data_IF_706115821797
#
_entry.id   IF_706115821797
#
_cell.length_a   1.000
_cell.length_b   1.000
_cell.length_c   1.000
_cell.angle_alpha   90.00
_cell.angle_beta   90.00
_cell.angle_gamma   90.00
#
_symmetry.space_group_name_H-M   'P 1'
#
loop_
_entity.id
_entity.type
_entity.pdbx_description
1 polymer ?
#
# COMPACT_ATOMS: atom_id res chain seq x y z
N UNK A 1 -4.80 -1.93 -0.47
CA UNK A 1 -5.29 -0.38 -0.25
C UNK A 1 -6.36 0.02 0.40
N UNK A 2 -7.14 -0.87 0.98
CA UNK A 2 -8.15 -0.06 2.06
C UNK A 2 -7.57 0.02 2.92
N UNK A 3 -6.70 -0.83 3.73
CA UNK A 3 -6.06 0.08 5.14
C UNK A 3 -5.09 1.61 5.08
N UNK A 4 -4.66 1.41 3.85
CA UNK A 4 -4.52 2.87 3.33
C UNK A 4 -4.77 4.13 3.19
N UNK A 5 -6.38 3.80 2.52
CA UNK A 5 -7.08 4.82 2.60
C UNK A 5 -7.65 4.68 4.12
N UNK A 6 -7.96 4.13 4.45
CA UNK A 6 -8.58 4.16 6.27
C UNK A 6 -7.49 4.64 6.96
N UNK A 7 -6.14 4.84 6.52
CA UNK A 7 -4.75 5.38 7.44
C UNK A 7 -5.00 6.95 7.14
N UNK A 8 -5.36 7.16 6.23
CA UNK A 8 -5.48 8.77 5.68
C UNK A 8 -6.69 9.51 6.77
N UNK A 9 -6.06 10.75 7.17
CA UNK A 9 -6.80 11.44 7.68
C UNK A 9 -8.05 12.50 7.32
N UNK A 10 -8.30 12.04 5.71
CA UNK A 10 -9.08 12.38 5.10
C UNK A 10 -10.47 12.27 5.10
N UNK A 11 -11.28 12.05 4.05
CA UNK A 11 -12.72 11.86 3.85
C UNK A 11 -13.01 10.39 3.95
N UNK A 12 -12.11 9.31 3.76
CA UNK A 12 -12.59 7.81 3.57
C UNK A 12 -11.43 7.22 5.32
N UNK A 13 -10.79 8.09 5.80
CA UNK A 13 -10.07 7.36 6.74
C UNK A 13 -11.04 7.22 8.52
N UNK A 14 -9.77 7.46 9.15
CA UNK A 14 -9.74 7.07 10.59
C UNK A 14 -10.90 8.33 11.29
N UNK A 15 -10.22 9.42 11.09
CA UNK A 15 -11.11 10.55 11.21
C UNK A 15 -13.01 10.44 10.71
N UNK A 16 -13.42 9.97 9.84
CA UNK A 16 -14.05 10.03 9.48
C UNK A 16 -15.33 9.11 10.23
N UNK A 17 -14.86 8.19 10.43
CA UNK A 17 -15.44 7.11 11.49
C UNK A 17 -15.45 6.97 12.81
N UNK A 18 -14.93 7.98 13.34
CA UNK A 18 -14.25 8.44 14.68
C UNK A 18 -14.14 7.14 15.15
N UNK A 19 -12.81 6.56 15.00
CA UNK A 19 -11.91 5.65 15.35
C UNK A 19 -10.49 5.86 15.28
N UNK A 20 -9.58 5.14 16.75
CA UNK A 20 -8.56 5.33 16.57
C UNK A 20 -7.35 5.41 15.53
N UNK A 21 -6.77 6.61 15.27
CA UNK A 21 -5.37 6.53 14.25
C UNK A 21 -4.68 5.59 14.62
N UNK A 22 -4.83 4.56 13.18
CA UNK A 22 -3.69 3.83 13.31
C UNK A 22 -2.12 4.01 13.68
N UNK A 23 -1.72 2.67 14.82
CA UNK A 23 -0.11 3.21 15.16
C UNK A 23 0.83 2.93 13.91
N UNK A 24 0.93 1.99 12.89
CA UNK A 24 1.45 1.81 12.06
C UNK A 24 0.95 1.30 10.77
N UNK A 25 1.34 1.12 9.57
CA UNK A 25 0.40 0.83 8.40
C UNK A 25 1.63 -0.17 7.67
N UNK A 26 1.28 -1.70 8.14
CA UNK A 26 2.20 -2.83 7.78
C UNK A 26 2.12 -3.36 6.01
N UNK A 27 2.96 -3.25 4.97
CA UNK A 27 1.57 -3.76 3.83
C UNK A 27 2.63 -4.73 3.09
N UNK A 28 2.19 -5.82 2.53
CA UNK A 28 3.07 -6.51 1.90
C UNK A 28 2.60 -6.59 0.28
N UNK A 29 2.93 -6.32 -0.86
CA UNK A 29 2.83 -6.24 -2.37
C UNK A 29 1.70 -5.31 -2.42
N UNK A 30 1.34 -4.24 -2.03
CA UNK A 30 0.10 -3.84 -2.04
C UNK A 30 -0.60 -3.14 -3.33
N UNK A 31 -1.52 -3.17 -3.82
CA UNK A 31 -2.04 -2.51 -4.70
C UNK A 31 -2.54 -1.25 -4.17
N UNK A 32 -1.92 0.02 -4.59
CA UNK A 32 -2.16 1.28 -3.90
C UNK A 32 -2.89 2.44 -4.71
N UNK A 33 -3.20 1.85 -6.05
CA UNK A 33 -4.44 3.06 -7.07
C UNK A 33 -4.68 1.82 -7.78
N UNK A 34 -6.29 2.23 -8.02
CA UNK A 34 -6.95 1.24 -8.77
C UNK A 34 -7.13 2.26 -10.20
N UNK A 35 -7.16 3.14 -10.17
CA UNK A 35 -6.75 3.96 -11.32
C UNK A 35 -5.95 4.32 -12.31
N UNK A 36 -5.35 3.34 -11.90
CA UNK A 36 -3.74 3.39 -12.86
C UNK A 36 -4.18 1.80 -13.19
N UNK A 37 -5.13 0.91 -13.03
CA UNK A 37 -4.99 -0.47 -13.72
C UNK A 37 -5.85 -0.22 -15.07
N UNK A 38 -5.29 -0.80 -16.00
CA UNK A 38 -5.74 -1.44 -17.36
C UNK A 38 -7.40 -1.47 -17.80
N UNK A 39 -7.96 -0.48 -18.30
CA UNK A 39 -9.56 -0.20 -18.36
C UNK A 39 -10.24 -1.54 -18.50
N UNK A 40 -9.92 -2.71 -19.09
CA UNK A 40 -10.12 -4.22 -19.68
C UNK A 40 -10.61 -4.49 -18.22
N UNK A 41 -9.76 -4.16 -17.12
CA UNK A 41 -9.82 -4.92 -15.67
C UNK A 41 -10.70 -4.16 -15.31
N UNK A 42 -10.72 -2.92 -15.20
CA UNK A 42 -12.04 -2.27 -14.88
C UNK A 42 -12.95 -2.68 -14.55
N UNK A 43 -13.96 -3.35 -16.04
CA UNK A 43 -15.22 -4.20 -15.71
C UNK A 43 -15.48 -5.44 -15.02
N UNK A 44 -14.26 -5.75 -14.91
CA UNK A 44 -14.48 -7.02 -14.14
C UNK A 44 -14.17 -6.95 -12.88
N UNK A 45 -13.26 -6.16 -12.14
CA UNK A 45 -13.01 -5.71 -10.96
C UNK A 45 -13.58 -5.17 -10.40
N UNK A 46 -14.61 -4.42 -11.02
CA UNK A 46 -14.99 -3.16 -10.31
C UNK A 46 -16.51 -2.60 -11.51
N UNK A 47 -17.71 -3.57 -10.81
CA UNK A 47 -18.78 -3.14 -11.79
C UNK A 47 -19.07 -1.21 -11.77
N UNK A 48 -19.75 -1.43 -12.56
CA UNK A 48 -20.61 0.77 -12.86
C UNK A 48 -20.76 1.03 -11.13
N UNK A 49 -21.80 0.19 -10.75
CA UNK A 49 -22.13 0.90 -9.18
C UNK A 49 -20.92 0.92 -8.65
N UNK A 50 -19.41 0.64 -8.45
CA UNK A 50 -18.59 0.88 -7.79
C UNK A 50 -17.26 1.84 -8.69
N UNK A 51 -17.49 2.43 -9.34
CA UNK A 51 -16.86 3.48 -9.95
C UNK A 51 -16.26 4.26 -8.65
N UNK A 52 -16.83 5.36 -7.89
CA UNK A 52 -16.38 6.04 -7.20
C UNK A 52 -15.58 5.44 -6.77
N UNK A 53 -14.97 4.02 -5.97
CA UNK A 53 -13.99 3.53 -5.82
C UNK A 53 -12.64 3.85 -6.48
N UNK A 54 -12.39 4.16 -7.59
CA UNK A 54 -11.39 4.41 -8.43
C UNK A 54 -11.21 5.97 -8.55
N UNK A 55 -11.63 6.88 -7.96
CA UNK A 55 -11.11 8.06 -7.71
C UNK A 55 -10.74 8.10 -6.39
N UNK A 56 -11.46 7.83 -5.49
CA UNK A 56 -10.43 7.68 -4.26
C UNK A 56 -9.44 6.58 -3.51
N UNK A 57 -9.19 5.75 -4.48
CA UNK A 57 -8.22 4.65 -4.66
C UNK A 57 -6.80 5.25 -4.21
N UNK A 58 -6.44 6.14 -4.79
CA UNK A 58 -5.02 6.60 -4.59
C UNK A 58 -4.70 6.60 -3.10
N UNK A 59 -4.14 6.14 -2.56
CA UNK A 59 -3.51 6.14 -1.15
C UNK A 59 -2.21 7.13 -1.28
N UNK A 60 -1.11 7.57 -2.23
CA UNK A 60 -0.50 8.57 -2.50
C UNK A 60 -1.09 9.85 -2.17
N UNK A 61 -2.12 10.24 -2.95
CA UNK A 61 -2.97 11.45 -2.80
C UNK A 61 -3.46 11.67 -1.28
N UNK A 62 -3.84 10.53 -0.58
CA UNK A 62 -4.20 10.49 0.61
C UNK A 62 -3.25 10.77 1.86
N UNK A 63 -1.94 10.88 1.46
CA UNK A 63 -0.76 10.62 2.41
C UNK A 63 -1.08 12.55 3.06
N UNK A 64 -0.57 12.16 4.39
CA UNK A 64 -0.51 13.65 4.59
C UNK A 64 1.00 13.88 5.81
N UNK A 65 1.05 14.59 6.66
CA UNK A 65 2.19 14.75 7.78
C UNK A 65 1.54 13.85 9.02
N UNK A 66 0.26 13.37 9.08
CA UNK A 66 -0.53 12.64 10.04
C UNK A 66 -0.94 11.68 9.50
N UNK A 67 -0.35 11.32 8.39
CA UNK A 67 -0.26 9.82 8.09
C UNK A 67 0.64 8.91 9.05
N UNK A 68 -0.14 7.78 9.40
CA UNK A 68 1.52 6.96 10.34
C UNK A 68 2.02 6.38 9.70
N UNK A 69 3.57 5.81 10.34
CA UNK A 69 4.57 5.12 9.94
C UNK A 69 4.38 4.01 9.19
N UNK A 70 5.09 4.15 8.05
CA UNK A 70 4.44 3.26 7.04
C UNK A 70 5.79 2.13 6.54
N UNK A 71 5.38 0.49 6.76
CA UNK A 71 6.11 -0.46 6.43
C UNK A 71 5.71 -1.28 5.27
N UNK A 72 6.46 -1.00 3.84
CA UNK A 72 6.34 -1.97 2.88
C UNK A 72 6.82 -2.50 1.97
N UNK A 73 6.57 -3.73 1.06
CA UNK A 73 7.54 -4.04 0.47
C UNK A 73 7.03 -4.66 -0.97
N UNK A 74 7.90 -4.53 -2.64
CA UNK A 74 6.89 -4.96 -3.54
C UNK A 74 7.76 -5.95 -4.22
N UNK A 75 7.32 -6.96 -4.86
CA UNK A 75 8.07 -7.57 -6.02
C UNK A 75 8.49 -6.87 -7.68
N UNK A 76 9.87 -6.70 -7.25
CA UNK A 76 10.22 -5.85 -8.68
C UNK A 76 9.71 -6.28 -10.11
N UNK A 77 9.77 -8.32 -10.20
CA UNK A 77 9.34 -8.98 -10.96
C UNK A 77 7.87 -9.48 -10.57
N UNK A 78 7.04 -9.10 -10.47
CA UNK A 78 5.64 -9.29 -10.02
C UNK A 78 4.84 -9.53 -11.25
N UNK A 79 4.69 -10.41 -12.08
CA UNK A 79 4.18 -10.36 -13.21
C UNK A 79 2.39 -10.25 -12.74
N UNK A 80 2.14 -10.22 -11.65
CA UNK A 80 0.54 -9.98 -11.75
C UNK A 80 0.31 -8.56 -11.63
N UNK A 81 1.34 -8.25 -10.90
CA UNK A 81 1.05 -6.41 -11.20
C UNK A 81 1.48 -6.11 -12.46
N UNK A 82 2.59 -6.54 -13.37
CA UNK A 82 2.58 -6.37 -14.55
C UNK A 82 1.44 -6.67 -15.51
N UNK A 83 1.54 -8.02 -15.26
CA UNK A 83 -0.54 -8.12 -16.48
C UNK A 83 -1.11 -7.10 -16.07
N UNK A 84 -1.51 -6.76 -14.75
CA UNK A 84 -2.85 -5.20 -14.67
C UNK A 84 -2.52 -4.40 -14.49
N UNK A 85 -1.32 -3.63 -15.39
CA UNK A 85 -0.68 -2.51 -15.94
C UNK A 85 0.20 -1.94 -14.08
N UNK A 86 -0.38 -2.12 -13.74
CA UNK A 86 0.56 -1.76 -12.13
C UNK A 86 2.40 -1.82 -12.28
N UNK A 87 2.89 -1.10 -12.84
CA UNK A 87 4.54 -1.55 -12.80
C UNK A 87 5.18 -1.35 -11.70
N UNK A 88 4.50 0.00 -11.15
CA UNK A 88 5.37 0.34 -9.55
C UNK A 88 4.73 1.44 -8.95
N UNK A 89 3.54 1.19 -8.30
CA UNK A 89 3.06 1.99 -7.67
C UNK A 89 3.32 2.25 -6.06
N UNK A 90 4.43 1.78 -5.87
CA UNK A 90 5.47 1.64 -4.81
C UNK A 90 6.11 3.17 -4.39
N UNK A 91 6.74 3.60 -5.70
CA UNK A 91 7.66 4.80 -5.86
C UNK A 91 6.91 5.82 -5.35
N UNK A 92 5.58 5.92 -5.74
CA UNK A 92 4.61 7.44 -5.84
C UNK A 92 4.42 7.45 -4.02
N UNK A 93 3.85 6.28 -3.94
CA UNK A 93 3.61 5.92 -2.10
C UNK A 93 4.59 6.53 -1.41
N UNK A 94 6.11 5.79 -1.45
CA UNK A 94 7.43 6.30 -1.06
C UNK A 94 7.68 7.90 -0.71
N UNK A 95 7.29 8.46 -2.46
CA UNK A 95 8.01 9.70 -2.23
C UNK A 95 7.19 10.77 -2.14
N UNK A 96 5.41 10.00 -1.38
CA UNK A 96 4.44 11.09 -0.89
C UNK A 96 4.43 10.98 0.41
N UNK A 97 5.11 10.21 0.96
CA UNK A 97 5.41 9.51 2.92
C UNK A 97 6.64 10.26 3.16
N UNK A 98 7.72 10.30 2.46
CA UNK A 98 8.68 11.20 2.24
C UNK A 98 8.86 12.93 2.28
N UNK A 99 7.92 13.07 1.35
CA UNK A 99 7.78 14.26 1.07
C UNK A 99 6.74 15.03 2.18
N UNK A 100 5.95 13.81 2.60
CA UNK A 100 5.38 14.43 4.04
C UNK A 100 6.67 14.29 5.66
N UNK A 101 7.18 14.32 6.06
CA UNK A 101 8.19 13.68 6.55
C UNK A 101 7.50 12.34 7.65
N UNK A 102 6.80 11.40 6.49
CA UNK A 102 6.33 10.25 7.44
C UNK A 102 7.46 9.54 7.17
N UNK A 103 7.94 8.71 8.72
CA UNK A 103 8.48 7.48 8.67
C UNK A 103 8.53 6.11 7.53
N UNK A 104 8.92 6.00 6.71
CA UNK A 104 8.79 4.97 6.19
C UNK A 104 9.95 4.43 6.17
N UNK A 105 9.87 3.05 5.48
CA UNK A 105 10.87 1.75 4.89
C UNK A 105 10.26 1.14 4.13
N UNK A 106 11.44 0.76 2.61
CA UNK A 106 10.14 0.60 1.35
C UNK A 106 11.59 -0.89 0.89
N UNK A 107 11.09 -1.86 0.78
CA UNK A 107 11.59 -2.89 0.33
C UNK A 107 11.31 -3.49 -0.95
N UNK A 108 12.15 -3.53 -2.13
CA UNK A 108 12.01 -3.76 -2.78
C UNK A 108 12.85 -5.09 -3.39
N UNK A 109 11.86 -6.42 -3.65
CA UNK A 109 12.38 -7.83 -3.93
C UNK A 109 12.67 -8.20 -5.21
N UNK A 110 13.79 -9.14 -5.75
CA UNK A 110 13.89 -8.76 -7.28
C UNK A 110 12.77 -10.16 -7.42
N UNK A 111 12.66 -11.27 -6.69
CA UNK A 111 11.64 -12.55 -7.17
C UNK A 111 10.64 -12.87 -6.16
N UNK A 112 10.14 -12.11 -5.20
CA UNK A 112 9.02 -12.18 -4.39
C UNK A 112 7.97 -11.74 -5.59
N UNK A 113 7.12 -12.75 -6.06
CA UNK A 113 5.80 -12.84 -6.71
C UNK A 113 4.72 -12.17 -5.94
N UNK A 114 3.93 -12.15 -6.84
CA UNK A 114 2.22 -11.62 -5.86
C UNK A 114 1.65 -12.88 -5.04
N UNK A 115 1.09 -12.38 -3.62
CA UNK A 115 0.23 -13.29 -2.77
C UNK A 115 1.09 -14.20 -2.35
N UNK A 116 2.51 -13.96 -2.34
CA UNK A 116 3.34 -15.06 -1.11
C UNK A 116 3.23 -15.09 0.00
N UNK A 117 2.37 -13.87 0.56
CA UNK A 117 1.87 -14.45 2.54
C UNK A 117 3.38 -13.75 3.31
N UNK A 118 3.78 -15.06 3.29
CA UNK A 118 5.36 -14.54 5.00
C UNK A 118 6.29 -14.66 3.83
N UNK A 119 6.19 -15.29 2.69
CA UNK A 119 7.60 -14.94 1.76
C UNK A 119 8.38 -16.18 2.18
N UNK A 120 7.89 -17.47 2.43
CA UNK A 120 9.06 -18.70 2.44
C UNK A 120 9.24 -18.97 1.00
N UNK A 121 10.72 -19.24 1.89
CA UNK A 121 11.82 -20.05 0.35
C UNK A 121 11.54 -18.56 -1.14
N UNK A 122 11.36 -17.31 -0.83
CA UNK A 122 11.79 -16.14 -1.70
C UNK A 122 12.97 -15.10 -0.78
N UNK A 123 13.32 -13.87 -1.67
CA UNK A 123 13.96 -13.16 -1.21
C UNK A 123 13.08 -12.45 -0.44
N UNK A 124 11.78 -12.60 -0.11
CA UNK A 124 11.05 -11.63 0.80
C UNK A 124 11.03 -12.33 2.14
N UNK A 125 11.99 -13.42 2.12
CA UNK A 125 11.56 -14.50 3.63
C UNK A 125 11.72 -13.54 4.65
N UNK A 126 11.16 -13.75 6.31
CA UNK A 126 11.80 -12.56 6.70
C UNK A 126 10.71 -11.58 6.90
N UNK A 127 10.67 -10.61 5.78
CA UNK A 127 9.94 -9.53 5.65
C UNK A 127 8.81 -8.88 7.16
N UNK A 128 8.46 -10.23 7.17
CA UNK A 128 7.31 -10.12 8.53
C UNK A 128 8.16 -9.76 10.40
N UNK A 129 9.50 -10.37 10.21
CA UNK A 129 9.83 -9.73 11.52
C UNK A 129 10.82 -8.26 11.00
N UNK A 130 11.13 -8.17 10.30
CA UNK A 130 11.40 -6.51 9.39
C UNK A 130 10.03 -5.38 9.93
N UNK A 131 9.32 -5.56 9.46
CA UNK A 131 7.92 -5.36 9.72
C UNK A 131 7.47 -5.01 11.08
N UNK A 132 7.60 -5.97 12.07
CA UNK A 132 7.34 -5.68 13.77
C UNK A 132 8.33 -4.84 13.99
N UNK A 133 9.76 -5.04 13.71
CA UNK A 133 10.84 -4.19 14.39
C UNK A 133 10.55 -2.49 14.06
N UNK A 134 10.19 -2.87 12.77
CA UNK A 134 9.26 -1.08 12.21
C UNK A 134 8.41 -0.68 12.96
N UNK A 135 7.55 -1.55 13.45
CA UNK A 135 6.60 -0.98 13.84
C UNK A 135 6.76 -0.69 15.63
N UNK A 136 7.77 -2.04 16.29
CA UNK A 136 7.95 -1.86 17.42
C UNK A 136 8.94 -0.14 17.79
N UNK A 137 9.77 0.10 16.81
CA UNK A 137 10.52 1.61 16.49
C UNK A 137 9.08 2.58 16.68
N UNK A 138 8.36 2.58 15.88
CA UNK A 138 7.49 3.95 15.61
C UNK A 138 6.21 4.04 16.50
N UNK A 139 5.75 3.16 17.40
CA UNK A 139 5.05 2.75 17.82
C UNK A 139 4.97 2.24 20.01
N UNK A 140 6.54 2.66 19.96
CA UNK A 140 6.58 2.83 21.54
C UNK A 140 6.25 4.08 22.18
#
# INVERSE_FOLDING_TARGET
>A
QLCGLFSSDKRYGYKAYDVPKPGALLMGYPVNDFAEIKPVYHAVMDPASCRWRYYWSDISGGITPDFPPTYFWYGKNDVSLKTLGYPFQGPAVRKALEANGVPCEVHVYENAPHAIGTGNGTDAEGWLYDAVDFWEQHTS
#
